data_IF_845085581587
#
_entry.id   IF_845085581587
#
_cell.length_a   1.000
_cell.length_b   1.000
_cell.length_c   1.000
_cell.angle_alpha   90.00
_cell.angle_beta   90.00
_cell.angle_gamma   90.00
#
_symmetry.space_group_name_H-M   'P 1'
#
loop_
_entity.id
_entity.type
_entity.pdbx_description
1 polymer ?
#
# COMPACT_ATOMS: atom_id res chain seq x y z
N UNK A 1 -2.62 -16.56 29.94
CA UNK A 1 -3.01 -14.82 29.43
C UNK A 1 -2.85 -14.69 28.47
N UNK A 2 -3.78 -15.09 27.73
CA UNK A 2 -3.44 -14.84 25.84
C UNK A 2 -3.59 -12.89 26.17
N UNK A 3 -2.94 -12.63 25.37
CA UNK A 3 -2.62 -11.15 24.61
C UNK A 3 -3.63 -10.76 24.34
N UNK A 4 -4.85 -10.40 24.22
CA UNK A 4 -6.10 -10.20 23.20
C UNK A 4 -4.69 -8.94 22.17
N UNK A 5 -4.37 -9.50 20.71
CA UNK A 5 -3.85 -8.47 19.97
C UNK A 5 -4.90 -7.98 19.12
N UNK A 6 -5.17 -6.67 19.65
CA UNK A 6 -5.90 -6.02 18.89
C UNK A 6 -5.74 -5.51 17.50
N UNK A 7 -6.28 -5.67 16.66
CA UNK A 7 -5.54 -5.49 15.36
C UNK A 7 -6.26 -3.81 14.94
N UNK A 8 -5.79 -3.18 13.94
CA UNK A 8 -6.03 -2.29 13.43
C UNK A 8 -6.66 -1.74 12.35
N UNK A 9 -7.70 -2.62 12.10
CA UNK A 9 -8.56 -2.75 10.90
C UNK A 9 -9.66 -1.65 10.99
N UNK A 10 -9.79 -0.53 9.96
CA UNK A 10 -10.44 -0.32 10.03
C UNK A 10 -10.09 1.34 10.38
N UNK A 11 -8.89 1.06 11.25
CA UNK A 11 -7.77 2.60 11.34
C UNK A 11 -7.85 3.70 11.10
N UNK A 12 -7.58 3.26 8.87
CA UNK A 12 -7.41 4.40 8.42
C UNK A 12 -7.95 5.65 8.58
N UNK A 13 -6.75 6.85 8.40
CA UNK A 13 -7.68 8.23 8.53
C UNK A 13 -7.47 8.74 7.37
N UNK A 14 -8.69 9.02 6.78
CA UNK A 14 -8.64 9.66 4.91
C UNK A 14 -8.86 11.45 5.69
N UNK A 15 -7.77 11.72 4.87
CA UNK A 15 -8.09 13.56 4.52
C UNK A 15 -7.72 14.00 3.06
N UNK A 16 -7.91 15.01 3.09
CA UNK A 16 -8.45 16.10 2.06
C UNK A 16 -7.51 17.33 1.87
N UNK A 17 -6.41 17.04 1.81
CA UNK A 17 -5.70 18.67 2.43
C UNK A 17 -5.53 19.72 1.44
N UNK A 18 -6.17 19.38 0.09
CA UNK A 18 -6.33 20.22 -1.23
C UNK A 18 -7.31 19.74 -2.24
N UNK A 19 -8.09 20.42 -2.89
CA UNK A 19 -8.94 19.75 -3.66
C UNK A 19 -8.27 18.64 -4.95
N UNK A 20 -6.91 18.54 -4.69
CA UNK A 20 -6.24 17.37 -6.08
C UNK A 20 -5.44 16.61 -4.68
N UNK A 21 -5.73 16.53 -3.97
CA UNK A 21 -4.87 15.21 -3.04
C UNK A 21 -5.95 14.41 -1.80
N UNK A 22 -4.99 13.08 -2.03
CA UNK A 22 -5.95 12.47 -0.58
C UNK A 22 -4.74 12.15 0.12
N UNK A 23 -5.01 12.00 1.32
CA UNK A 23 -4.11 11.91 2.48
C UNK A 23 -4.25 10.35 3.18
N UNK A 24 -3.76 9.30 3.33
CA UNK A 24 -4.11 8.39 4.11
C UNK A 24 -3.14 8.29 5.15
N UNK A 25 -3.61 7.79 5.87
CA UNK A 25 -2.23 7.61 7.39
C UNK A 25 -3.11 5.72 8.39
N UNK A 26 -2.17 5.27 8.36
CA UNK A 26 -2.38 4.20 8.92
C UNK A 26 -0.69 3.28 9.53
N UNK A 27 -1.15 3.18 10.58
CA UNK A 27 -0.28 2.31 11.76
C UNK A 27 0.11 0.54 11.28
N UNK A 28 0.86 0.15 11.86
CA UNK A 28 1.14 -0.86 11.55
C UNK A 28 1.74 -1.45 13.17
N UNK A 29 2.01 -2.55 13.61
CA UNK A 29 2.67 -3.26 14.71
C UNK A 29 3.75 -4.17 13.89
N UNK A 30 4.70 -3.42 13.40
CA UNK A 30 5.64 -3.72 12.55
C UNK A 30 6.88 -3.00 12.33
N UNK A 31 7.99 -3.92 12.41
CA UNK A 31 9.57 -2.70 12.40
C UNK A 31 9.42 -2.39 10.58
N UNK A 32 9.82 -1.01 10.71
CA UNK A 32 10.13 -0.26 9.10
C UNK A 32 10.54 -0.79 8.18
N UNK A 33 11.61 -1.75 8.71
CA UNK A 33 12.35 -2.33 7.58
C UNK A 33 11.67 -3.59 6.39
N UNK A 34 10.70 -4.08 7.80
CA UNK A 34 9.76 -5.22 7.21
C UNK A 34 8.72 -4.60 6.73
N UNK A 35 7.83 -3.40 6.97
CA UNK A 35 6.90 -2.87 6.20
C UNK A 35 7.74 -2.30 4.52
N UNK A 36 8.63 -1.41 4.89
CA UNK A 36 9.65 -1.16 3.61
C UNK A 36 9.56 -2.51 2.77
N UNK A 37 10.06 -3.86 3.06
CA UNK A 37 9.99 -5.14 2.20
C UNK A 37 8.83 -5.03 1.53
N UNK A 38 7.99 -5.37 2.86
CA UNK A 38 6.35 -5.74 2.02
C UNK A 38 5.77 -4.63 1.10
N UNK A 39 5.85 -3.53 1.39
CA UNK A 39 5.56 -2.76 0.23
C UNK A 39 6.14 -2.56 -0.84
N UNK A 40 7.50 -3.31 -1.15
CA UNK A 40 8.50 -2.87 -2.54
C UNK A 40 8.61 -4.38 -2.85
N UNK A 41 8.72 -5.76 -2.43
CA UNK A 41 8.71 -7.05 -3.29
C UNK A 41 7.45 -7.03 -4.00
N UNK A 42 7.66 -7.73 -5.12
CA UNK A 42 6.72 -8.06 -5.49
C UNK A 42 6.04 -9.56 -4.94
N UNK A 43 6.86 -10.37 -4.63
CA UNK A 43 5.86 -11.78 -3.51
C UNK A 43 5.44 -11.44 -2.79
N UNK A 44 5.42 -10.11 -1.84
CA UNK A 44 4.72 -9.71 -0.67
C UNK A 44 3.91 -9.04 -0.91
N UNK A 45 3.96 -8.12 -2.08
CA UNK A 45 2.78 -7.07 -2.56
C UNK A 45 1.12 -8.24 -3.33
N UNK A 46 1.83 -8.93 -3.95
CA UNK A 46 0.62 -10.12 -3.90
C UNK A 46 -0.38 -10.75 -3.06
N UNK A 47 0.20 -10.54 -1.60
CA UNK A 47 -0.58 -10.99 -0.83
C UNK A 47 -1.35 -9.87 -0.23
N UNK A 48 -1.15 -8.26 -0.51
CA UNK A 48 -1.94 -7.99 0.38
C UNK A 48 -2.43 -6.60 -0.63
N UNK A 49 -1.81 -6.44 -1.95
CA UNK A 49 -2.13 -4.83 -2.86
C UNK A 49 -3.63 -5.47 -2.92
N UNK A 50 -4.39 -6.41 -3.44
CA UNK A 50 -5.96 -6.25 -3.79
C UNK A 50 -7.07 -6.07 -2.93
N UNK A 51 -8.19 -6.23 -2.82
CA UNK A 51 -9.23 -5.99 -1.34
C UNK A 51 -9.52 -7.38 -1.32
N UNK A 52 -10.13 -8.17 -0.49
CA UNK A 52 -10.63 -8.94 0.27
C UNK A 52 -11.04 -10.51 -1.33
N UNK A 53 -12.16 -9.45 -2.03
CA UNK A 53 -12.40 -10.32 -3.17
C UNK A 53 -11.70 -10.86 -4.41
N UNK A 54 -10.56 -9.80 -4.55
CA UNK A 54 -9.91 -9.71 -5.60
C UNK A 54 -8.66 -10.64 -5.88
N UNK A 55 -7.71 -11.20 -6.70
CA UNK A 55 -6.92 -11.79 -6.64
C UNK A 55 -5.73 -11.15 -7.49
N UNK A 56 -4.26 -11.15 -7.04
CA UNK A 56 -3.31 -10.51 -7.85
C UNK A 56 -2.80 -11.33 -8.48
N UNK A 57 -3.00 -11.01 -10.22
CA UNK A 57 -2.66 -11.77 -11.34
C UNK A 57 -1.10 -11.66 -12.03
N UNK A 58 -0.57 -10.55 -11.34
CA UNK A 58 0.56 -9.62 -12.14
C UNK A 58 1.09 -8.71 -10.73
N UNK A 59 2.56 -8.70 -10.75
CA UNK A 59 3.14 -7.63 -9.71
C UNK A 59 4.23 -7.82 -10.33
N UNK A 60 4.82 -6.44 -10.99
CA UNK A 60 6.08 -6.68 -11.52
C UNK A 60 7.15 -5.24 -10.68
N UNK A 61 8.04 -5.09 -10.33
CA UNK A 61 8.62 -3.59 -9.71
C UNK A 61 9.94 -4.27 -9.90
N UNK A 62 10.53 -2.83 -10.68
CA UNK A 62 11.87 -2.77 -10.86
C UNK A 62 11.83 -1.38 -9.81
N UNK A 63 13.11 -1.37 -8.59
CA UNK A 63 12.88 -0.96 -7.97
C UNK A 63 14.11 -0.28 -7.32
N UNK A 64 14.19 1.26 -8.60
CA UNK A 64 15.19 2.07 -9.15
C UNK A 64 14.87 3.64 -9.34
N UNK A 65 15.11 4.37 -8.70
CA UNK A 65 14.55 5.59 -9.62
C UNK A 65 14.91 5.13 -11.19
N UNK A 66 13.72 6.01 -11.90
CA UNK A 66 13.73 5.29 -13.29
C UNK A 66 13.05 4.03 -13.62
N UNK A 67 12.76 3.40 -12.61
CA UNK A 67 12.54 2.06 -13.01
C UNK A 67 10.52 2.28 -12.60
N UNK A 68 10.17 0.37 -13.70
CA UNK A 68 8.94 0.93 -13.54
C UNK A 68 8.24 -0.37 -12.52
N UNK A 69 6.85 0.28 -11.83
CA UNK A 69 5.98 -0.90 -11.82
C UNK A 69 4.99 -1.33 -12.12
N UNK A 70 4.19 -2.41 -12.22
CA UNK A 70 2.61 -2.71 -12.27
C UNK A 70 2.15 -3.65 -11.74
N UNK A 71 1.14 -3.82 -11.04
CA UNK A 71 0.14 -4.66 -10.40
C UNK A 71 -1.16 -4.79 -10.77
N UNK A 72 -1.65 -5.60 -11.21
CA UNK A 72 -2.60 -6.10 -11.44
C UNK A 72 -3.57 -6.84 -10.61
N UNK A 73 -4.93 -6.62 -10.51
CA UNK A 73 -5.42 -7.96 -9.50
C UNK A 73 -7.04 -8.00 -10.40
N UNK A 74 -7.40 -8.73 -10.25
CA UNK A 74 -8.77 -8.96 -11.23
C UNK A 74 -9.71 -9.58 -9.87
N UNK A 75 -10.96 -8.94 -10.40
CA UNK A 75 -12.44 -8.50 -9.06
C UNK A 75 -13.08 -9.94 -9.70
N UNK A 76 -14.08 -10.40 -8.60
CA UNK A 76 -14.95 -11.36 -8.70
C UNK A 76 -15.47 -12.17 -10.30
N UNK A 77 -15.83 -10.60 -10.95
CA UNK A 77 -16.82 -10.79 -11.91
C UNK A 77 -15.37 -10.71 -13.36
N UNK A 78 -14.40 -11.21 -13.28
CA UNK A 78 -13.41 -11.15 -14.34
C UNK A 78 -12.61 -9.81 -14.73
N UNK A 79 -13.00 -8.39 -14.04
CA UNK A 79 -12.58 -7.24 -14.07
C UNK A 79 -11.12 -7.07 -14.05
N UNK A 80 -10.35 -6.89 -14.83
CA UNK A 80 -8.81 -6.58 -14.60
C UNK A 80 -8.68 -4.95 -13.89
N UNK A 81 -8.18 -4.93 -13.08
CA UNK A 81 -7.43 -3.43 -12.60
C UNK A 81 -6.12 -2.76 -12.42
N UNK A 82 -5.56 -2.49 -13.18
CA UNK A 82 -4.16 -2.18 -13.51
C UNK A 82 -3.85 -1.12 -12.67
N UNK A 83 -2.79 -0.81 -11.56
CA UNK A 83 -2.01 0.14 -11.62
C UNK A 83 -0.48 0.38 -11.94
N UNK A 84 -0.22 1.37 -12.38
CA UNK A 84 1.23 1.16 -12.87
C UNK A 84 1.94 2.59 -12.86
N UNK A 85 3.45 2.82 -12.48
CA UNK A 85 3.67 4.17 -12.46
C UNK A 85 5.38 3.96 -12.73
N UNK A 86 6.44 4.99 -12.50
CA UNK A 86 7.88 5.08 -12.11
C UNK A 86 8.21 5.22 -10.97
N UNK A 87 9.07 5.59 -10.36
CA UNK A 87 9.81 5.44 -9.50
C UNK A 87 10.41 7.16 -9.34
N UNK A 88 10.56 8.08 -8.98
CA UNK A 88 10.86 9.24 -8.86
C UNK A 88 12.01 9.31 -7.15
N UNK A 89 12.04 9.05 -6.68
CA UNK A 89 12.23 9.08 -5.54
C UNK A 89 12.45 7.82 -4.56
N UNK A 90 13.22 7.51 -3.93
CA UNK A 90 13.67 6.11 -3.18
C UNK A 90 14.69 6.25 -1.98
N UNK A 91 14.17 6.96 -0.97
CA UNK A 91 14.71 6.64 0.19
C UNK A 91 14.46 5.78 1.19
N UNK A 92 15.29 4.50 1.09
CA UNK A 92 14.78 3.08 2.20
C UNK A 92 14.76 3.33 3.64
N UNK A 93 14.61 2.59 4.58
CA UNK A 93 13.07 2.60 4.36
C UNK A 93 12.26 3.56 5.16
N UNK A 94 12.23 4.80 4.85
CA UNK A 94 11.53 5.55 4.82
C UNK A 94 10.63 6.67 3.88
N UNK A 95 11.30 6.23 2.79
CA UNK A 95 10.39 7.15 1.90
C UNK A 95 10.69 6.58 -0.17
N UNK A 96 9.19 6.76 -0.41
CA UNK A 96 9.22 6.39 -1.74
C UNK A 96 8.01 7.17 -2.49
N UNK A 97 8.40 8.09 -3.54
CA UNK A 97 7.90 8.98 -4.59
C UNK A 97 7.72 8.42 -5.89
N UNK A 98 6.41 8.50 -6.07
CA UNK A 98 6.72 7.29 -7.60
C UNK A 98 5.59 8.21 -8.37
N UNK A 99 5.27 7.76 -9.52
CA UNK A 99 4.01 8.17 -10.40
C UNK A 99 3.00 7.30 -10.01
N UNK A 100 1.56 7.08 -10.01
CA UNK A 100 1.02 6.58 -10.11
C UNK A 100 -0.65 6.34 -11.06
N UNK A 101 -1.00 5.58 -11.63
CA UNK A 101 -2.01 5.89 -12.66
C UNK A 101 -2.65 4.32 -12.57
N UNK A 102 -4.39 4.37 -12.31
CA UNK A 102 -5.60 3.68 -12.48
C UNK A 102 -5.54 3.53 -14.24
N UNK A 103 -5.33 2.57 -14.82
CA UNK A 103 -5.74 2.02 -15.96
C UNK A 103 -6.98 2.34 -16.60
N UNK A 104 -7.87 2.12 -15.27
CA UNK A 104 -9.53 2.17 -15.61
C UNK A 104 -9.70 3.33 -15.70
N UNK A 105 -9.26 4.46 -15.56
CA UNK A 105 -8.74 6.05 -15.60
C UNK A 105 -7.92 6.78 -15.71
N UNK A 106 -7.60 6.61 -16.57
CA UNK A 106 -6.38 7.43 -17.21
C UNK A 106 -6.35 8.80 -17.16
N UNK A 107 -7.18 9.50 -17.08
CA UNK A 107 -7.05 10.77 -16.78
C UNK A 107 -6.85 11.24 -15.26
N UNK A 108 -6.59 10.30 -14.44
CA UNK A 108 -6.70 10.17 -13.20
C UNK A 108 -5.75 9.96 -12.48
N UNK A 109 -4.33 10.43 -13.19
CA UNK A 109 -2.61 10.41 -12.84
C UNK A 109 -2.16 10.99 -12.32
N UNK A 110 -1.43 10.71 -10.96
CA UNK A 110 -0.97 11.32 -9.76
C UNK A 110 0.69 10.81 -9.30
N UNK A 111 0.92 11.72 -8.45
CA UNK A 111 2.37 11.62 -7.38
C UNK A 111 1.96 11.23 -6.30
N UNK A 112 2.10 9.87 -6.27
CA UNK A 112 2.17 9.04 -4.71
C UNK A 112 3.06 9.22 -4.27
N UNK A 113 3.12 9.69 -2.77
CA UNK A 113 4.19 9.66 -1.61
C UNK A 113 4.22 8.97 -0.68
N UNK A 114 4.81 7.89 -0.23
CA UNK A 114 4.92 7.03 0.99
C UNK A 114 6.13 7.25 1.69
N UNK A 115 5.10 7.81 2.75
CA UNK A 115 6.51 8.00 3.87
C UNK A 115 6.15 6.99 5.06
N UNK A 116 7.16 6.58 5.76
CA UNK A 116 7.28 5.33 6.80
C UNK A 116 7.75 6.25 7.99
N UNK A 117 7.19 5.96 9.25
CA UNK A 117 8.13 6.65 10.76
C UNK A 117 7.63 5.63 11.27
N UNK A 118 8.89 4.95 12.66
CA UNK A 118 9.12 4.04 13.19
C UNK A 118 8.91 4.71 14.79
N UNK A 119 8.15 3.94 15.69
CA UNK A 119 8.28 4.76 17.01
C UNK A 119 7.69 3.72 18.13
N UNK A 120 8.61 3.05 18.71
CA UNK A 120 8.51 1.70 19.47
C UNK A 120 7.58 0.61 18.88
N UNK A 121 8.38 0.54 17.77
CA UNK A 121 7.92 -0.82 17.20
C UNK A 121 6.83 -0.57 16.36
N UNK A 122 6.51 0.63 16.72
CA UNK A 122 4.90 1.01 15.48
C UNK A 122 5.18 1.73 14.25
N UNK A 123 5.24 1.17 13.61
CA UNK A 123 5.24 2.12 12.22
C UNK A 123 4.10 2.91 11.00
N UNK A 124 3.79 4.38 11.34
CA UNK A 124 2.82 5.08 10.83
C UNK A 124 3.17 5.08 9.26
N UNK A 125 2.40 4.41 8.08
CA UNK A 125 2.63 4.51 7.34
C UNK A 125 1.58 6.16 6.47
N UNK A 126 2.04 6.66 5.89
CA UNK A 126 1.28 8.07 5.65
C UNK A 126 1.81 7.68 3.66
N UNK A 127 0.30 7.99 3.24
CA UNK A 127 0.10 8.11 1.42
C UNK A 127 -0.46 9.20 1.07
N UNK A 128 -0.10 10.07 0.70
CA UNK A 128 0.22 11.15 -0.34
C UNK A 128 -0.51 10.92 -1.74
N UNK A 129 -1.52 11.06 -2.50
CA UNK A 129 -1.87 11.05 -3.65
C UNK A 129 -2.20 12.14 -4.68
N UNK A 130 -1.35 13.01 -4.92
CA UNK A 130 -1.74 14.19 -5.75
C UNK A 130 -1.72 14.05 -6.65
N UNK A 131 -3.25 14.15 -7.12
CA UNK A 131 -3.67 13.72 -8.53
C UNK A 131 -3.23 15.44 -10.13
N UNK A 132 -3.72 15.28 -11.29
CA UNK A 132 -3.36 16.26 -12.05
C UNK A 132 -4.47 17.24 -12.04
N UNK A 133 -5.67 16.83 -11.93
CA UNK A 133 -7.31 17.80 -11.53
C UNK A 133 -7.64 16.81 -10.45
N UNK A 134 -8.93 17.61 -10.47
CA UNK A 134 -10.44 17.79 -9.20
C UNK A 134 -11.07 16.12 -9.59
N UNK A 135 -11.23 15.84 -10.89
CA UNK A 135 -12.24 15.07 -11.24
C UNK A 135 -11.47 13.66 -11.46
N UNK A 136 -10.02 13.49 -11.33
CA UNK A 136 -9.60 12.30 -10.88
C UNK A 136 -9.65 12.22 -9.57
N UNK A 137 -9.02 12.66 -8.60
CA UNK A 137 -9.40 12.88 -7.25
C UNK A 137 -10.30 12.52 -6.88
N UNK A 138 -11.95 13.11 -7.50
CA UNK A 138 -13.21 13.01 -6.83
C UNK A 138 -13.44 11.27 -7.30
N UNK A 139 -12.91 10.90 -8.50
CA UNK A 139 -13.49 9.56 -8.92
C UNK A 139 -12.64 8.57 -7.76
N UNK A 140 -11.39 8.61 -7.36
CA UNK A 140 -10.55 7.55 -6.60
C UNK A 140 -11.40 7.86 -5.13
N UNK A 141 -11.44 8.96 -4.67
CA UNK A 141 -12.51 9.24 -2.97
C UNK A 141 -13.65 7.64 -3.50
N UNK A 142 -14.23 7.40 -4.57
CA UNK A 142 -15.62 6.75 -4.44
C UNK A 142 -14.99 5.28 -4.22
N UNK A 143 -13.64 4.51 -4.01
CA UNK A 143 -13.60 3.34 -3.68
C UNK A 143 -12.84 3.48 -1.95
N UNK A 144 -13.17 2.34 -1.29
CA UNK A 144 -12.85 2.13 -0.28
C UNK A 144 -11.98 0.86 -0.18
N UNK A 145 -11.33 0.28 -1.39
CA UNK A 145 -10.32 -0.73 -1.66
C UNK A 145 -9.31 -0.71 -1.11
N UNK A 146 -8.58 0.71 -0.80
CA UNK A 146 -7.36 0.72 0.25
C UNK A 146 -7.29 0.26 1.52
N UNK A 147 -8.74 0.61 2.42
CA UNK A 147 -8.85 -0.08 3.58
C UNK A 147 -8.51 -1.53 3.62
N UNK A 148 -9.32 -2.64 2.79
CA UNK A 148 -9.02 -3.62 3.04
C UNK A 148 -7.79 -3.96 2.25
N UNK A 149 -6.93 -3.47 1.46
CA UNK A 149 -5.86 -3.74 1.56
C UNK A 149 -4.82 -3.77 2.57
N UNK A 150 -5.09 -2.32 3.36
CA UNK A 150 -4.33 -2.25 4.50
C UNK A 150 -4.60 -3.35 5.34
N UNK A 151 -5.57 -3.77 5.69
CA UNK A 151 -6.56 -4.56 6.36
C UNK A 151 -5.37 -6.27 6.04
N UNK A 152 -5.51 -6.29 4.97
CA UNK A 152 -4.69 -7.49 4.36
C UNK A 152 -3.07 -7.36 4.89
N UNK A 153 -2.71 -6.16 4.34
CA UNK A 153 -1.03 -5.79 4.91
C UNK A 153 -0.92 -6.46 6.31
N UNK A 154 -1.80 -6.15 7.20
CA UNK A 154 -1.76 -5.88 9.09
C UNK A 154 -1.57 -7.19 9.05
N UNK A 155 -2.65 -8.20 8.36
CA UNK A 155 -2.75 -9.36 8.30
C UNK A 155 -1.41 -10.42 7.98
N UNK A 156 -1.13 -10.28 6.94
CA UNK A 156 0.67 -10.46 6.18
C UNK A 156 1.51 -10.22 7.03
N UNK A 157 1.98 -9.26 7.84
CA UNK A 157 2.71 -8.60 9.02
C UNK A 157 2.84 -9.14 9.35
N UNK A 158 1.96 -9.71 10.55
CA UNK A 158 1.51 -10.02 11.36
C UNK A 158 2.08 -11.83 11.29
N UNK A 159 1.40 -12.34 10.00
CA UNK A 159 1.99 -13.57 9.42
C UNK A 159 3.30 -13.95 9.30
N UNK A 160 4.04 -13.02 8.93
CA UNK A 160 5.75 -12.85 8.60
C UNK A 160 6.25 -13.13 9.97
N UNK A 161 6.02 -11.95 10.90
CA UNK A 161 6.48 -11.98 12.21
C UNK A 161 6.67 -13.06 13.37
N UNK A 162 5.37 -13.41 13.00
CA UNK A 162 4.92 -15.04 13.76
C UNK A 162 6.18 -16.31 13.34
N UNK A 163 6.08 -16.36 12.10
CA UNK A 163 6.98 -17.08 11.32
C UNK A 163 8.36 -16.71 11.49
N UNK A 164 8.92 -15.37 11.95
CA UNK A 164 10.13 -14.94 12.08
C UNK A 164 10.55 -15.53 14.23
N UNK A 165 9.20 -15.52 14.52
CA UNK A 165 9.62 -15.69 15.86
C UNK A 165 9.84 -17.33 16.09
N UNK A 166 8.61 -18.16 15.15
CA UNK A 166 9.21 -19.51 15.08
C UNK A 166 10.51 -19.98 14.81
N UNK A 167 11.08 -19.61 14.15
CA UNK A 167 12.52 -19.73 13.41
C UNK A 167 13.30 -19.56 14.09
N UNK A 168 13.39 -18.06 14.83
CA UNK A 168 14.11 -18.01 15.80
C UNK A 168 14.51 -18.83 17.19
N UNK A 169 13.39 -20.09 17.48
CA UNK A 169 12.99 -20.79 18.60
C UNK A 169 13.42 -22.16 18.45
N UNK A 170 13.80 -22.10 16.58
CA UNK A 170 14.07 -23.61 16.39
C UNK A 170 15.90 -23.92 16.65
#
# INVERSE_FOLDING_TARGET
>A
MTAVTSNRHGSAVIEFPSELEILTTRAFDAPIELVFEVLTKPEHVRQWFAPFTCVVTKCSIDLRVGGDYNTVFVTEDGTECSFRGTYLEIEPPTRIVQTWLFEGWPDAEAVETVDLDETDGVTTLTVKLAFRDKAGRDHMTKSDGQEDSFNKLEDYLRTLLDQQASASEA
#
